data_IF_196239631272
#
_entry.id   IF_196239631272
#
_cell.length_a   1.000
_cell.length_b   1.000
_cell.length_c   1.000
_cell.angle_alpha   90.00
_cell.angle_beta   90.00
_cell.angle_gamma   90.00
#
_symmetry.space_group_name_H-M   'P 1'
#
loop_
_entity.id
_entity.type
_entity.pdbx_description
1 polymer ?
#
# COMPACT_ATOMS: atom_id res chain seq x y z
N UNK A 1 -1.68 6.89 6.78
CA UNK A 1 -2.21 7.48 5.35
C UNK A 1 -3.75 6.98 4.91
N UNK A 2 -4.65 8.15 4.77
CA UNK A 2 -6.00 7.78 4.70
C UNK A 2 -6.08 8.17 2.74
N UNK A 3 -6.66 7.18 2.14
CA UNK A 3 -6.28 7.63 0.54
C UNK A 3 -7.39 8.75 0.07
N UNK A 4 -8.18 8.87 1.41
CA UNK A 4 -9.54 9.83 0.60
C UNK A 4 -9.36 11.29 0.39
N UNK A 5 -8.08 11.40 1.15
CA UNK A 5 -7.11 12.75 1.11
C UNK A 5 -6.06 12.64 0.24
N UNK A 6 -5.43 11.66 0.10
CA UNK A 6 -4.01 11.38 -1.04
C UNK A 6 -4.21 10.41 -1.25
N UNK A 7 -4.28 9.94 -2.25
CA UNK A 7 -4.34 8.95 -3.19
C UNK A 7 -3.51 7.75 -3.63
N UNK A 8 -2.28 8.53 -3.41
CA UNK A 8 -0.97 8.07 -3.76
C UNK A 8 0.08 7.46 -2.53
N UNK A 9 0.49 6.63 -2.50
CA UNK A 9 1.19 6.33 -1.65
C UNK A 9 2.56 5.19 -1.98
N UNK A 10 3.65 6.00 -1.66
CA UNK A 10 5.01 4.88 -1.99
C UNK A 10 5.98 4.88 -1.06
N UNK A 11 6.76 3.98 -0.87
CA UNK A 11 7.76 3.09 -0.47
C UNK A 11 8.38 1.90 -0.62
N UNK A 12 9.77 1.65 -0.01
CA UNK A 12 9.88 0.21 -0.45
C UNK A 12 9.33 -1.10 0.43
N UNK A 13 8.72 -1.80 -0.15
CA UNK A 13 7.91 -2.99 -0.05
C UNK A 13 8.77 -3.77 1.23
N UNK A 14 8.75 -3.96 2.06
CA UNK A 14 9.72 -4.64 3.60
C UNK A 14 9.49 -6.16 3.32
N UNK A 15 7.41 -6.32 3.11
CA UNK A 15 6.93 -7.59 3.00
C UNK A 15 5.36 -7.47 2.89
N UNK A 16 5.10 -8.83 3.30
CA UNK A 16 3.58 -9.16 2.84
C UNK A 16 2.89 -10.01 4.14
N UNK A 17 2.27 -9.56 4.66
CA UNK A 17 1.28 -10.44 5.44
C UNK A 17 -0.33 -10.41 5.74
N UNK A 18 -0.51 -11.49 4.88
CA UNK A 18 -2.63 -11.67 4.67
C UNK A 18 -2.89 -9.98 3.54
N UNK A 19 -3.95 -9.86 4.23
CA UNK A 19 -3.98 -8.92 3.05
C UNK A 19 -3.19 -7.27 3.57
N UNK A 20 -1.81 -7.17 4.26
CA UNK A 20 -0.96 -6.33 4.76
C UNK A 20 -0.23 -6.49 3.62
N UNK A 21 0.18 -5.27 3.22
CA UNK A 21 1.53 -4.54 2.64
C UNK A 21 2.12 -4.07 3.72
N UNK A 22 3.23 -3.79 3.99
CA UNK A 22 4.13 -3.35 4.53
C UNK A 22 5.41 -2.90 4.03
N UNK A 23 5.32 -1.72 4.25
CA UNK A 23 6.26 -0.43 3.43
C UNK A 23 7.21 0.10 4.67
N UNK A 24 8.29 0.67 4.51
CA UNK A 24 9.03 1.65 4.84
C UNK A 24 7.83 2.77 5.75
N UNK A 25 7.26 3.37 4.86
CA UNK A 25 6.44 4.52 5.17
C UNK A 25 4.98 3.98 5.86
N UNK A 26 5.15 2.36 6.04
CA UNK A 26 3.63 2.50 7.02
C UNK A 26 3.08 1.07 6.06
N UNK A 27 2.10 0.79 6.96
CA UNK A 27 1.00 -0.27 6.36
C UNK A 27 -0.50 -0.33 5.60
N UNK A 28 -0.45 -1.04 4.51
CA UNK A 28 -1.71 -0.81 3.37
C UNK A 28 -2.09 -1.95 3.63
N UNK A 29 -4.11 -1.64 4.43
CA UNK A 29 -5.11 -2.60 3.82
C UNK A 29 -4.79 -3.23 2.43
N UNK A 30 -5.12 -3.85 1.71
CA UNK A 30 -5.34 -3.83 0.41
C UNK A 30 -7.05 -4.48 0.08
N UNK A 31 -7.55 -4.61 1.12
CA UNK A 31 -9.09 -4.69 1.04
C UNK A 31 -9.90 -3.58 1.30
N UNK A 32 -9.01 -2.57 1.55
CA UNK A 32 -9.58 -1.34 2.63
C UNK A 32 -10.35 -0.74 1.13
N UNK A 33 -9.82 -0.42 -0.28
CA UNK A 33 -10.81 0.01 -1.39
C UNK A 33 -11.23 -1.47 -2.02
N UNK A 34 -12.34 -0.82 -3.13
CA UNK A 34 -12.43 -1.96 -4.22
C UNK A 34 -11.55 -1.96 -4.88
N UNK A 35 -10.57 -1.64 -5.50
CA UNK A 35 -9.06 -2.07 -6.15
C UNK A 35 -8.24 -1.24 -5.91
N UNK A 36 -6.88 -1.17 -6.64
CA UNK A 36 -5.66 -0.40 -6.67
C UNK A 36 -4.82 -0.28 -7.80
N UNK A 37 -4.84 0.50 -8.13
CA UNK A 37 -3.40 0.34 -8.78
C UNK A 37 -1.88 0.31 -8.24
N UNK A 38 -0.83 -1.10 -9.17
CA UNK A 38 0.05 -1.06 -8.65
C UNK A 38 1.53 -0.91 -9.70
N UNK A 39 2.26 -0.32 -8.99
CA UNK A 39 3.34 -0.42 -10.35
C UNK A 39 4.62 -0.68 -9.08
N UNK A 40 5.79 -1.59 -9.98
CA UNK A 40 6.70 -2.51 -9.20
C UNK A 40 8.19 -2.17 -9.70
N UNK A 41 9.05 -1.49 -9.20
CA UNK A 41 10.54 -1.05 -10.14
C UNK A 41 11.42 -2.41 -9.18
N UNK A 42 13.04 -2.53 -10.16
CA UNK A 42 13.59 -3.08 -9.32
C UNK A 42 14.62 -2.40 -9.02
#
# INVERSE_FOLDING_TARGET
>A
HNFDKNPVVTGILQGIKGQYLIFDTGVINVRKFTSYEVEVSA
#
